data_IF_059287257304
#
_entry.id   IF_059287257304
#
_cell.length_a   1.000
_cell.length_b   1.000
_cell.length_c   1.000
_cell.angle_alpha   90.00
_cell.angle_beta   90.00
_cell.angle_gamma   90.00
#
_symmetry.space_group_name_H-M   'P 1'
#
loop_
_entity.id
_entity.type
_entity.pdbx_description
1 polymer ?
#
# COMPACT_ATOMS: atom_id res chain seq x y z
N UNK A 1 -13.33 27.68 -13.30
CA UNK A 1 -13.36 26.93 -11.94
C UNK A 1 -12.23 26.38 -12.30
N UNK A 2 -11.00 25.94 -11.94
CA UNK A 2 -10.25 24.99 -11.69
C UNK A 2 -10.49 23.65 -10.69
N UNK A 3 -10.59 22.80 -11.12
CA UNK A 3 -10.81 21.67 -10.64
C UNK A 3 -10.04 20.66 -10.14
N UNK A 4 -9.57 19.97 -9.37
CA UNK A 4 -8.89 18.94 -9.49
C UNK A 4 -9.27 17.78 -8.80
N UNK A 5 -8.90 16.62 -10.16
CA UNK A 5 -9.83 15.38 -10.13
C UNK A 5 -8.62 14.03 -10.15
N UNK A 6 -7.70 14.44 -9.95
CA UNK A 6 -6.53 13.53 -9.92
C UNK A 6 -6.05 12.98 -8.54
N UNK A 7 -6.66 12.47 -7.77
CA UNK A 7 -6.45 12.43 -6.44
C UNK A 7 -6.29 11.09 -6.13
N UNK A 8 -6.32 10.32 -7.09
CA UNK A 8 -5.85 8.68 -7.23
C UNK A 8 -4.33 9.14 -7.53
N UNK A 9 -3.61 10.12 -7.96
CA UNK A 9 -2.45 10.15 -7.95
C UNK A 9 -1.44 10.45 -7.08
N UNK A 10 -2.46 11.68 -6.26
CA UNK A 10 -1.95 12.39 -4.85
C UNK A 10 -3.02 13.13 -4.55
N UNK A 11 -3.29 13.14 -2.74
CA UNK A 11 -3.82 14.44 -2.07
C UNK A 11 -3.51 15.38 -1.72
N UNK A 12 -3.94 16.93 -1.36
CA UNK A 12 -3.22 17.29 -0.82
C UNK A 12 -3.48 17.02 0.57
N UNK A 13 -2.35 17.73 1.42
CA UNK A 13 -2.08 17.22 2.84
C UNK A 13 -3.37 18.32 3.86
N UNK A 14 -3.89 17.48 4.55
CA UNK A 14 -4.87 17.81 5.40
C UNK A 14 -4.58 19.23 6.34
N UNK A 15 -5.31 19.79 6.43
CA UNK A 15 -4.71 20.81 7.90
C UNK A 15 -4.82 20.16 8.44
N UNK A 16 -5.17 19.75 9.52
CA UNK A 16 -4.92 18.85 11.17
C UNK A 16 -3.14 18.09 10.75
N UNK A 17 -3.03 17.74 9.72
CA UNK A 17 -1.86 16.95 9.51
C UNK A 17 -1.20 17.71 9.51
N UNK A 18 -0.77 19.04 8.65
CA UNK A 18 0.03 20.45 8.54
C UNK A 18 0.04 20.81 9.99
N UNK A 19 -0.74 21.09 10.62
CA UNK A 19 -0.43 21.58 12.36
C UNK A 19 0.23 20.44 13.10
N UNK A 20 -0.03 19.07 12.85
CA UNK A 20 0.19 18.57 13.78
C UNK A 20 2.04 17.91 13.55
N UNK A 21 2.39 18.25 12.11
CA UNK A 21 3.84 18.38 11.61
C UNK A 21 4.38 18.98 12.28
N UNK A 22 3.64 20.51 12.29
CA UNK A 22 4.27 21.64 12.63
C UNK A 22 4.80 21.47 14.04
N UNK A 23 4.17 21.45 14.80
CA UNK A 23 4.44 20.88 16.11
C UNK A 23 5.21 20.20 16.31
N UNK A 24 5.90 19.25 15.68
CA UNK A 24 6.86 18.35 15.49
C UNK A 24 8.40 19.25 15.59
N UNK A 25 7.81 19.79 14.15
CA UNK A 25 9.20 20.69 13.50
C UNK A 25 9.85 22.03 14.80
N UNK A 26 8.85 22.64 15.53
CA UNK A 26 9.25 23.96 16.31
C UNK A 26 9.23 23.43 17.63
N UNK A 27 8.67 22.11 18.03
CA UNK A 27 8.63 21.97 19.58
C UNK A 27 9.31 20.33 20.02
N UNK A 28 9.50 19.68 18.72
CA UNK A 28 10.46 18.30 19.46
C UNK A 28 11.05 17.79 17.68
N UNK A 29 12.23 18.60 17.85
CA UNK A 29 12.90 18.53 16.77
C UNK A 29 14.57 17.49 17.33
N UNK A 30 14.30 17.01 18.22
CA UNK A 30 15.44 16.08 18.64
C UNK A 30 15.60 15.03 17.79
N UNK A 31 17.08 14.24 17.35
CA UNK A 31 16.81 12.76 17.06
C UNK A 31 16.16 11.86 17.98
N UNK A 32 15.72 10.74 17.76
CA UNK A 32 14.90 9.75 19.02
C UNK A 32 16.24 8.87 18.79
N UNK A 33 16.98 9.07 18.28
CA UNK A 33 18.67 7.89 19.02
C UNK A 33 19.32 8.64 19.83
N UNK A 34 19.02 9.91 20.60
CA UNK A 34 19.67 10.37 21.07
C UNK A 34 19.00 10.20 22.42
N UNK A 35 20.52 9.96 23.86
CA UNK A 35 19.96 9.61 24.66
C UNK A 35 19.84 10.77 25.85
N UNK A 36 19.96 11.80 25.39
CA UNK A 36 19.34 12.89 26.45
C UNK A 36 18.30 13.53 26.08
N UNK A 37 17.76 14.66 27.12
CA UNK A 37 16.25 14.97 27.19
C UNK A 37 15.24 14.87 25.80
N UNK A 38 15.75 15.99 25.24
CA UNK A 38 15.71 16.26 23.57
C UNK A 38 15.20 14.97 22.45
N UNK A 39 15.83 14.01 22.99
CA UNK A 39 16.26 13.04 22.16
C UNK A 39 14.93 11.93 22.44
N UNK A 40 14.91 11.57 24.05
CA UNK A 40 13.65 11.03 24.51
C UNK A 40 12.65 11.60 23.99
N UNK A 41 12.22 12.96 24.24
CA UNK A 41 10.81 13.21 23.68
C UNK A 41 10.66 13.08 22.46
N UNK A 42 11.32 13.54 21.58
CA UNK A 42 11.67 13.19 20.17
C UNK A 42 11.31 10.92 19.71
N UNK A 43 12.09 10.46 20.65
CA UNK A 43 11.69 9.20 20.51
C UNK A 43 10.00 8.65 21.40
N UNK A 44 9.54 9.51 22.16
CA UNK A 44 7.98 9.40 22.39
C UNK A 44 7.32 9.41 21.59
N UNK A 45 7.55 10.18 20.86
CA UNK A 45 6.77 10.84 19.52
C UNK A 45 6.74 9.83 18.61
N UNK A 46 7.83 9.31 18.16
CA UNK A 46 7.73 7.80 17.16
C UNK A 46 7.51 7.05 17.65
N UNK A 47 7.20 6.42 18.90
CA UNK A 47 7.06 4.96 19.80
C UNK A 47 5.31 5.40 19.81
N UNK A 48 5.08 6.39 19.78
CA UNK A 48 3.13 6.35 20.27
C UNK A 48 2.81 6.50 18.67
N UNK A 49 3.37 7.67 17.31
CA UNK A 49 3.04 6.98 16.19
C UNK A 49 3.18 5.30 15.67
N UNK A 50 4.28 4.84 16.06
CA UNK A 50 4.04 3.37 15.86
C UNK A 50 2.87 2.38 16.36
N UNK A 51 2.81 3.05 17.77
CA UNK A 51 1.46 2.00 18.41
C UNK A 51 0.28 2.86 17.74
N UNK A 52 0.18 3.72 17.71
CA UNK A 52 -1.14 4.55 16.35
C UNK A 52 -1.44 3.86 15.31
N UNK A 53 -0.46 3.58 14.73
CA UNK A 53 -0.19 3.43 13.06
C UNK A 53 -0.99 1.98 13.38
N UNK A 54 -0.17 0.82 14.01
CA UNK A 54 -0.24 -0.41 14.72
C UNK A 54 -2.11 -0.72 14.76
N UNK A 55 -2.33 -0.04 15.61
CA UNK A 55 -3.85 -0.29 16.41
C UNK A 55 -5.05 0.05 15.05
N UNK A 56 -4.45 1.21 14.07
CA UNK A 56 -5.37 1.68 13.40
C UNK A 56 -5.60 0.31 12.37
N UNK A 57 -4.58 -0.11 11.92
CA UNK A 57 -4.46 -1.07 11.10
C UNK A 57 -4.17 -3.19 11.34
N UNK A 58 -4.67 -3.22 12.49
CA UNK A 58 -4.46 -4.75 13.27
C UNK A 58 -3.59 -5.04 13.14
N UNK A 59 -2.24 -4.47 13.83
CA UNK A 59 -0.65 -4.72 13.40
C UNK A 59 -0.11 -4.67 15.27
N UNK A 60 0.94 -5.22 15.04
CA UNK A 60 1.56 -5.05 16.28
C UNK A 60 2.55 -3.77 16.08
N UNK A 61 3.44 -3.64 17.05
CA UNK A 61 4.09 -2.09 17.08
C UNK A 61 5.87 -2.61 15.91
N UNK A 62 5.95 -3.89 16.34
CA UNK A 62 7.19 -4.42 16.19
C UNK A 62 7.08 -4.81 14.34
N UNK A 63 5.88 -4.77 13.87
CA UNK A 63 5.20 -5.10 12.58
C UNK A 63 5.46 -3.92 11.55
N UNK A 64 5.16 -2.86 12.13
CA UNK A 64 5.35 -1.47 11.29
C UNK A 64 6.96 -1.10 11.43
N UNK A 65 7.04 -0.90 9.86
CA UNK A 65 8.24 -0.32 9.60
C UNK A 65 8.22 1.37 8.53
N UNK A 66 8.71 2.73 8.79
CA UNK A 66 8.53 3.58 8.50
C UNK A 66 9.57 3.34 7.19
N UNK A 67 9.10 3.76 6.01
CA UNK A 67 9.75 4.51 4.92
C UNK A 67 9.11 5.32 4.44
N UNK A 68 10.41 5.77 3.32
CA UNK A 68 10.20 7.21 2.48
C UNK A 68 8.83 6.88 1.54
N UNK A 69 7.88 6.01 1.51
CA UNK A 69 6.96 5.80 0.44
C UNK A 69 6.38 4.53 0.09
N UNK A 70 6.11 4.06 -0.78
CA UNK A 70 5.28 2.76 -0.95
C UNK A 70 6.27 2.12 -1.99
N UNK A 71 7.17 2.79 -2.82
CA UNK A 71 7.94 2.67 -3.58
C UNK A 71 9.10 1.96 -2.91
N UNK A 72 9.67 2.37 -1.61
CA UNK A 72 10.77 1.91 -0.97
C UNK A 72 10.16 0.87 -0.30
N UNK A 73 8.33 0.95 -0.07
CA UNK A 73 8.46 -0.55 0.78
C UNK A 73 8.29 -1.51 -0.15
N UNK A 74 7.37 -1.30 -1.49
CA UNK A 74 7.53 -2.84 -2.30
C UNK A 74 8.96 -3.36 -2.12
N UNK A 75 9.83 -2.18 -2.81
CA UNK A 75 11.55 -2.74 -3.03
C UNK A 75 12.23 -3.61 -1.91
N UNK A 76 11.54 -2.95 -0.77
CA UNK A 76 12.13 -3.68 0.45
C UNK A 76 11.59 -4.96 0.51
N UNK A 77 9.99 -5.26 0.71
CA UNK A 77 9.28 -6.29 0.67
C UNK A 77 9.77 -7.40 -0.41
N UNK A 78 9.66 -6.94 -2.04
CA UNK A 78 9.59 -7.91 -2.90
C UNK A 78 11.16 -8.38 -3.21
N UNK A 79 12.37 -7.80 -3.00
CA UNK A 79 13.48 -7.85 -3.14
C UNK A 79 13.66 -8.81 -1.98
N UNK A 80 13.30 -8.03 -0.39
CA UNK A 80 14.07 -9.25 1.00
C UNK A 80 13.06 -9.93 0.73
N UNK A 81 12.04 -10.57 0.73
CA UNK A 81 10.88 -11.54 0.81
C UNK A 81 11.75 -12.80 -0.01
N UNK A 82 12.53 -12.28 -1.57
CA UNK A 82 12.67 -13.46 -2.67
C UNK A 82 14.09 -13.42 -2.27
N UNK A 83 15.02 -12.93 -1.70
CA UNK A 83 16.41 -13.20 -1.24
C UNK A 83 16.66 -13.72 0.21
N UNK A 84 15.26 -13.84 0.92
CA UNK A 84 15.35 -14.29 2.04
C UNK A 84 14.91 -16.14 2.04
N UNK A 85 13.95 -15.90 0.66
CA UNK A 85 13.55 -17.52 0.40
C UNK A 85 14.25 -18.07 -0.92
N UNK A 86 15.19 -17.78 -1.50
CA UNK A 86 16.16 -18.29 -2.39
C UNK A 86 16.20 -19.13 -2.56
N UNK A 87 16.61 -20.21 -1.38
CA UNK A 87 17.14 -22.18 -1.21
C UNK A 87 15.27 -22.64 -1.28
N UNK A 88 14.35 -21.82 -1.58
CA UNK A 88 13.10 -22.81 -1.17
C UNK A 88 12.71 -22.80 -2.92
N UNK A 89 13.04 -21.51 -3.94
CA UNK A 89 12.69 -21.85 -4.81
C UNK A 89 12.87 -20.69 -5.81
N UNK A 90 13.07 -20.50 -6.94
CA UNK A 90 13.36 -19.32 -7.93
C UNK A 90 11.63 -18.97 -8.84
N UNK A 91 10.28 -19.47 -8.36
CA UNK A 91 9.28 -18.58 -9.07
C UNK A 91 8.51 -17.49 -8.19
N UNK A 92 8.27 -17.09 -8.73
CA UNK A 92 7.89 -15.30 -8.46
C UNK A 92 6.33 -15.06 -9.10
N UNK A 93 5.33 -14.93 -8.28
CA UNK A 93 4.57 -14.50 -9.43
C UNK A 93 3.89 -12.92 -8.68
N UNK A 94 3.07 -12.27 -10.10
CA UNK A 94 2.47 -10.76 -9.65
C UNK A 94 1.23 -10.92 -11.26
N UNK A 95 0.93 -9.45 -10.83
CA UNK A 95 -0.17 -9.35 -11.95
C UNK A 95 0.26 -8.14 -13.17
N UNK A 96 -0.03 -8.16 -14.09
CA UNK A 96 0.24 -7.78 -15.17
C UNK A 96 -0.14 -5.68 -15.27
N UNK A 97 -1.36 -6.27 -14.51
CA UNK A 97 -1.78 -4.62 -13.80
C UNK A 97 -0.77 -4.07 -12.15
N UNK A 98 0.04 -4.07 -12.12
CA UNK A 98 0.57 -3.69 -10.72
C UNK A 98 0.85 -2.62 -10.87
N UNK A 99 1.53 -1.53 -10.06
CA UNK A 99 2.19 -0.74 -10.36
C UNK A 99 3.35 -0.81 -10.22
N UNK A 100 3.96 0.05 -11.00
CA UNK A 100 5.67 0.15 -11.49
C UNK A 100 6.69 0.35 -10.34
N UNK A 101 5.96 0.56 -9.38
CA UNK A 101 7.16 0.08 -8.28
C UNK A 101 7.17 -1.45 -7.93
N UNK A 102 6.74 -2.19 -8.41
CA UNK A 102 6.16 -3.37 -8.57
C UNK A 102 6.52 -4.10 -9.24
N UNK A 103 5.94 -4.08 -10.45
CA UNK A 103 6.23 -4.36 -12.10
C UNK A 103 7.63 -4.19 -12.22
N UNK A 104 8.71 -3.09 -12.10
CA UNK A 104 10.10 -3.03 -12.58
C UNK A 104 11.23 -3.94 -11.67
N UNK A 105 10.35 -4.20 -10.62
CA UNK A 105 10.91 -4.91 -9.32
C UNK A 105 11.02 -6.56 -9.96
N UNK A 106 9.89 -6.70 -10.51
CA UNK A 106 9.66 -7.91 -10.93
C UNK A 106 10.33 -8.37 -12.19
N UNK A 107 10.26 -7.34 -13.22
CA UNK A 107 11.12 -7.66 -14.53
C UNK A 107 13.07 -7.39 -13.93
N UNK A 108 13.50 -6.97 -12.92
CA UNK A 108 14.66 -6.97 -12.64
C UNK A 108 15.28 -7.51 -11.89
N UNK A 109 14.26 -8.85 -11.16
CA UNK A 109 14.39 -10.26 -10.81
C UNK A 109 14.27 -11.53 -11.92
N UNK A 110 13.76 -11.00 -12.91
CA UNK A 110 13.47 -11.67 -14.47
C UNK A 110 14.69 -12.11 -15.44
N UNK A 111 15.31 -10.46 -14.58
CA UNK A 111 16.83 -10.72 -15.84
C UNK A 111 17.78 -10.89 -14.71
N UNK A 112 17.38 -11.33 -13.08
CA UNK A 112 18.53 -12.04 -12.42
C UNK A 112 18.25 -13.60 -12.85
N UNK A 113 17.55 -14.00 -13.25
CA UNK A 113 17.31 -15.40 -13.28
C UNK A 113 15.92 -15.95 -12.50
N UNK A 114 15.11 -15.12 -12.05
CA UNK A 114 14.07 -16.02 -11.71
C UNK A 114 12.81 -16.04 -12.79
N UNK A 115 12.36 -17.21 -12.46
CA UNK A 115 11.17 -17.40 -13.04
C UNK A 115 9.93 -16.88 -12.71
N UNK A 116 9.59 -15.95 -13.75
CA UNK A 116 8.45 -15.19 -13.15
C UNK A 116 7.32 -15.11 -14.24
N UNK A 117 5.95 -15.00 -13.30
CA UNK A 117 4.87 -15.19 -13.84
C UNK A 117 3.64 -13.94 -13.58
N UNK A 118 3.23 -13.76 -14.54
CA UNK A 118 2.54 -12.40 -14.85
C UNK A 118 1.19 -12.83 -15.01
N UNK A 119 0.09 -12.86 -13.79
CA UNK A 119 -1.24 -13.18 -14.12
C UNK A 119 -1.53 -12.38 -15.11
N UNK A 120 -2.66 -12.98 -15.86
CA UNK A 120 -4.09 -12.27 -16.44
C UNK A 120 -4.70 -11.57 -15.52
N UNK A 121 -5.57 -10.77 -16.15
CA UNK A 121 -7.08 -10.02 -15.62
C UNK A 121 -8.41 -10.05 -16.58
N UNK A 122 -9.20 -9.91 -15.77
CA UNK A 122 -10.40 -10.06 -16.47
C UNK A 122 -10.72 -8.55 -17.27
N UNK A 123 -11.57 -8.64 -17.69
CA UNK A 123 -12.40 -7.03 -18.07
C UNK A 123 -12.23 -6.26 -17.17
N UNK A 124 -12.31 -6.77 -16.56
CA UNK A 124 -12.79 -5.54 -14.79
C UNK A 124 -11.69 -5.59 -14.08
N UNK A 125 -10.58 -5.91 -14.46
CA UNK A 125 -9.65 -5.84 -13.94
C UNK A 125 -9.27 -6.71 -12.60
N UNK A 126 -10.25 -8.19 -12.65
CA UNK A 126 -9.85 -8.70 -11.75
C UNK A 126 -9.10 -9.92 -11.74
N UNK A 127 -8.12 -10.30 -11.20
CA UNK A 127 -7.01 -11.70 -11.17
C UNK A 127 -7.61 -13.21 -11.20
N UNK A 128 -7.05 -13.47 -12.20
CA UNK A 128 -8.12 -14.63 -12.80
C UNK A 128 -7.13 -15.74 -11.86
N UNK A 129 -7.74 -15.94 -10.45
CA UNK A 129 -7.97 -17.10 -10.02
C UNK A 129 -7.54 -18.75 -10.38
N UNK A 130 -8.07 -19.07 -11.63
CA UNK A 130 -7.74 -20.72 -12.14
C UNK A 130 -6.16 -20.20 -12.37
N UNK A 131 -5.68 -19.00 -13.09
CA UNK A 131 -4.67 -19.30 -13.70
C UNK A 131 -4.08 -19.40 -12.26
N UNK A 132 -4.02 -18.61 -11.52
CA UNK A 132 -3.09 -18.26 -10.04
C UNK A 132 -3.03 -19.94 -9.39
N UNK A 133 -4.02 -20.25 -9.33
CA UNK A 133 -4.30 -22.28 -8.87
C UNK A 133 -3.19 -22.94 -9.78
N UNK A 134 -2.94 -22.81 -11.45
CA UNK A 134 -2.38 -23.65 -12.13
C UNK A 134 -1.08 -23.46 -12.32
N UNK A 135 -0.80 -21.98 -11.65
CA UNK A 135 0.66 -21.71 -11.76
C UNK A 135 1.77 -21.43 -10.74
N UNK A 136 0.91 -21.58 -9.57
CA UNK A 136 1.47 -21.31 -8.25
C UNK A 136 1.49 -23.07 -8.27
N UNK A 137 3.64 -23.47 -7.69
CA UNK A 137 3.97 -24.80 -7.39
C UNK A 137 4.92 -24.91 -6.40
N UNK A 138 5.76 -25.80 -6.40
CA UNK A 138 6.92 -25.86 -5.21
C UNK A 138 7.98 -25.42 -5.06
N UNK A 139 8.15 -24.56 -6.80
CA UNK A 139 9.24 -23.78 -6.43
C UNK A 139 8.57 -22.11 -6.15
N UNK A 140 7.73 -22.09 -5.83
CA UNK A 140 6.70 -20.83 -5.68
C UNK A 140 7.47 -20.15 -4.50
N UNK A 141 8.05 -19.30 -4.56
CA UNK A 141 8.41 -18.33 -2.92
C UNK A 141 7.59 -16.74 -2.82
N UNK A 142 6.81 -16.36 -3.89
CA UNK A 142 7.12 -15.16 -3.93
C UNK A 142 5.38 -14.90 -4.26
N UNK A 143 3.89 -14.73 -3.85
CA UNK A 143 3.20 -13.83 -4.54
C UNK A 143 2.81 -12.50 -4.55
N UNK A 144 2.55 -11.64 -5.35
CA UNK A 144 2.78 -10.37 -5.21
C UNK A 144 1.50 -9.84 -5.88
N UNK A 145 0.25 -9.07 -5.29
CA UNK A 145 -0.77 -8.66 -6.20
C UNK A 145 -1.32 -7.23 -5.33
N UNK A 146 -1.50 -6.18 -5.93
CA UNK A 146 -2.30 -5.00 -5.20
C UNK A 146 -3.84 -4.95 -4.62
N UNK A 147 -3.85 -4.65 -3.81
CA UNK A 147 -5.20 -4.60 -2.91
C UNK A 147 -6.39 -3.91 -4.06
N UNK A 148 -5.84 -2.76 -4.33
CA UNK A 148 -6.82 -2.32 -5.29
C UNK A 148 -6.06 -1.09 -6.48
N UNK A 149 -6.30 -1.85 -7.47
CA UNK A 149 -5.61 -0.93 -8.68
C UNK A 149 -5.70 0.73 -8.98
N UNK A 150 -4.45 0.97 -9.44
CA UNK A 150 -4.83 2.27 -8.91
C UNK A 150 -5.26 3.49 -10.27
N UNK A 151 -5.55 2.73 -11.46
CA UNK A 151 -6.42 3.70 -12.80
C UNK A 151 -7.54 3.07 -12.85
N UNK A 152 -8.11 1.84 -12.47
CA UNK A 152 -9.61 1.28 -12.57
C UNK A 152 -10.53 0.76 -11.17
N UNK A 153 -10.26 1.04 -10.32
CA UNK A 153 -10.31 1.17 -9.33
C UNK A 153 -10.62 -0.42 -8.71
N UNK A 154 -10.62 -0.97 -9.21
CA UNK A 154 -10.99 -2.56 -9.11
C UNK A 154 -10.04 -3.52 -7.91
N UNK A 155 -10.96 -3.39 -6.97
CA UNK A 155 -10.33 -4.39 -5.67
C UNK A 155 -10.02 -5.86 -5.78
N UNK A 156 -8.98 -6.18 -6.02
CA UNK A 156 -9.10 -7.95 -5.19
C UNK A 156 -9.77 -8.42 -4.56
N UNK A 157 -10.45 -9.66 -4.75
CA UNK A 157 -10.63 -10.99 -3.58
C UNK A 157 -9.48 -11.45 -2.57
N UNK A 158 -8.74 -10.69 -1.97
CA UNK A 158 -7.28 -10.77 -1.34
C UNK A 158 -7.91 -12.55 -0.64
N UNK A 159 -9.02 -12.53 0.00
CA UNK A 159 -9.41 -13.49 0.74
C UNK A 159 -9.44 -14.77 -0.11
N UNK A 160 -9.72 -15.07 -1.80
CA UNK A 160 -9.85 -16.02 -2.25
C UNK A 160 -8.15 -16.18 -2.68
N UNK A 161 -7.40 -15.00 -3.13
CA UNK A 161 -6.33 -15.48 -2.99
C UNK A 161 -5.11 -16.04 -2.18
N UNK A 162 -5.63 -15.79 -0.67
CA UNK A 162 -4.60 -15.72 0.09
C UNK A 162 -4.76 -17.58 0.96
N UNK A 163 -6.47 -17.72 0.53
CA UNK A 163 -6.64 -18.99 0.59
C UNK A 163 -6.07 -20.12 -0.60
N UNK A 164 -5.94 -19.54 -1.83
CA UNK A 164 -4.98 -20.64 -2.86
C UNK A 164 -3.55 -20.89 -2.39
N UNK A 165 -2.74 -19.83 -1.51
CA UNK A 165 -1.63 -19.19 -1.42
C UNK A 165 -1.39 -20.05 -0.16
N UNK A 166 -2.44 -20.16 0.60
CA UNK A 166 -2.38 -20.81 2.11
C UNK A 166 -1.85 -22.31 2.15
N UNK A 167 -1.99 -22.98 1.00
CA UNK A 167 -1.60 -24.62 0.91
C UNK A 167 -0.26 -24.67 0.63
N UNK A 168 0.67 -23.42 0.32
CA UNK A 168 1.72 -23.47 0.19
C UNK A 168 2.67 -22.77 0.93
N UNK A 169 4.16 -22.87 0.83
CA UNK A 169 5.22 -21.79 1.54
C UNK A 169 5.76 -20.65 0.93
N UNK A 170 5.01 -20.48 -0.07
CA UNK A 170 4.98 -19.26 -0.56
C UNK A 170 4.34 -18.03 0.25
N UNK A 171 5.43 -16.80 0.30
CA UNK A 171 5.04 -15.69 0.55
C UNK A 171 3.83 -14.91 0.03
N UNK A 172 3.26 -13.89 0.85
CA UNK A 172 2.46 -13.01 0.00
C UNK A 172 2.86 -11.67 0.41
N UNK A 173 2.60 -10.84 -0.39
CA UNK A 173 2.84 -9.06 -0.68
C UNK A 173 1.85 -8.56 -0.91
N UNK A 174 1.19 -7.60 -0.72
CA UNK A 174 -0.01 -6.73 -0.88
C UNK A 174 0.63 -5.45 -1.08
N UNK A 175 0.69 -5.09 -2.36
CA UNK A 175 0.26 -3.46 -2.24
C UNK A 175 -1.04 -2.53 -2.03
N UNK A 176 -1.42 -1.94 -0.93
CA UNK A 176 -2.26 -1.91 0.00
C UNK A 176 -2.47 -0.05 -0.32
N UNK A 177 -1.82 0.60 -1.27
CA UNK A 177 -1.77 2.01 -1.20
C UNK A 177 -3.51 2.83 -1.41
N UNK A 178 -3.75 2.30 -2.35
CA UNK A 178 -4.94 2.38 -2.65
C UNK A 178 -6.05 1.99 -1.83
N UNK A 179 -6.14 1.04 -0.83
CA UNK A 179 -7.18 0.41 -0.20
C UNK A 179 -7.39 1.20 1.11
N UNK A 180 -6.28 1.77 1.74
CA UNK A 180 -6.61 2.94 2.76
C UNK A 180 -7.52 3.94 2.91
N UNK A 181 -8.33 3.91 3.56
CA UNK A 181 -9.85 4.95 3.92
C UNK A 181 -10.50 4.48 3.11
N UNK A 182 -10.93 3.56 2.61
CA UNK A 182 -11.62 3.08 1.19
C UNK A 182 -12.33 1.19 1.76
N UNK A 183 -10.98 0.38 2.73
CA UNK A 183 -11.45 -0.49 2.64
C UNK A 183 -11.24 -1.06 4.39
N UNK A 184 -11.88 -1.77 4.62
CA UNK A 184 -11.71 -1.97 5.99
C UNK A 184 -9.93 -2.96 6.16
N UNK A 185 -9.67 -2.61 6.47
CA UNK A 185 -7.70 -3.01 6.98
C UNK A 185 -7.37 -3.78 8.27
N UNK A 186 -7.49 -4.95 9.12
CA UNK A 186 -6.83 -5.47 9.73
C UNK A 186 -6.07 -6.36 9.14
N UNK A 187 -4.40 -6.52 9.04
CA UNK A 187 -3.66 -6.66 8.76
C UNK A 187 -3.40 -8.04 9.41
N UNK A 188 -4.06 -8.23 10.86
CA UNK A 188 -3.84 -10.05 11.56
C UNK A 188 -5.30 -11.08 10.92
N UNK A 189 -5.98 -10.24 9.99
CA UNK A 189 -7.14 -10.88 10.02
C UNK A 189 -6.87 -11.75 8.18
N UNK A 190 -6.16 -11.21 7.72
CA UNK A 190 -5.16 -11.63 6.49
C UNK A 190 -4.29 -12.65 6.96
N UNK A 191 -4.23 -13.32 5.47
CA UNK A 191 -2.62 -14.15 5.76
C UNK A 191 -1.79 -13.89 4.89
N UNK A 192 -1.83 -12.24 4.79
CA UNK A 192 -0.61 -11.81 4.19
C UNK A 192 0.55 -11.58 5.35
N UNK A 193 1.67 -11.75 4.68
CA UNK A 193 3.14 -11.65 5.04
C UNK A 193 3.72 -10.24 5.07
N UNK A 194 3.24 -9.47 3.94
CA UNK A 194 4.09 -8.11 4.18
C UNK A 194 2.59 -7.23 3.23
N UNK A 195 2.77 -5.57 3.72
CA UNK A 195 1.66 -4.66 2.81
C UNK A 195 2.22 -3.33 3.00
N UNK A 196 2.29 -3.03 1.85
CA UNK A 196 2.98 -1.52 1.43
C UNK A 196 1.81 -0.49 1.84
N UNK A 197 2.05 0.65 2.20
CA UNK A 197 1.36 1.75 2.49
C UNK A 197 2.23 2.88 1.84
N UNK A 198 1.41 4.07 1.80
CA UNK A 198 1.53 5.37 1.07
C UNK A 198 0.82 6.50 1.53
N UNK A 199 1.53 7.92 2.35
CA UNK A 199 0.72 8.74 3.41
C UNK A 199 -0.16 9.62 2.22
N UNK A 200 0.46 9.69 1.26
CA UNK A 200 0.23 11.13 0.21
C UNK A 200 -1.42 10.49 -0.50
N UNK A 201 -1.67 8.97 -0.82
CA UNK A 201 -2.55 8.79 -0.99
C UNK A 201 -4.17 8.93 -0.34
N UNK A 202 -3.79 9.32 1.10
CA UNK A 202 -4.81 9.81 2.00
C UNK A 202 -5.14 11.10 2.74
N UNK A 203 -4.20 11.89 2.55
CA UNK A 203 -4.51 13.51 2.86
C UNK A 203 -2.97 13.26 3.47
N UNK A 204 -2.59 12.42 3.68
CA UNK A 204 -0.86 12.74 4.37
C UNK A 204 0.34 13.01 3.28
N UNK A 205 1.24 13.60 4.50
CA UNK A 205 2.59 14.49 3.22
C UNK A 205 3.33 13.32 2.63
N UNK A 206 4.16 13.80 1.27
CA UNK A 206 4.72 13.08 0.39
C UNK A 206 5.98 12.64 1.33
N UNK A 207 6.67 11.67 0.89
CA UNK A 207 8.17 11.48 1.10
C UNK A 207 8.31 10.41 2.48
N UNK A 208 6.89 9.86 2.90
CA UNK A 208 6.71 8.89 3.74
C UNK A 208 5.58 7.69 3.72
N UNK A 209 5.65 6.47 3.99
CA UNK A 209 5.02 5.51 3.85
C UNK A 209 5.33 4.41 5.03
N UNK A 210 4.76 3.30 4.77
CA UNK A 210 5.26 2.47 5.78
C UNK A 210 4.99 0.92 4.99
N UNK A 211 5.96 -0.06 5.44
CA UNK A 211 5.56 -1.30 5.36
C UNK A 211 5.57 -2.61 6.51
N UNK A 212 3.85 -2.93 6.48
CA UNK A 212 4.27 -3.71 7.22
C UNK A 212 3.95 -5.42 6.99
N UNK A 213 5.55 -5.92 7.87
CA UNK A 213 6.05 -7.45 7.83
C UNK A 213 5.25 -8.11 9.33
N UNK A 214 4.36 -9.05 8.92
CA UNK A 214 4.23 -9.81 9.92
C UNK A 214 4.81 -10.46 10.81
N UNK A 215 5.35 -10.83 12.00
CA UNK A 215 6.02 -11.85 12.73
C UNK A 215 6.75 -12.91 12.03
N UNK A 216 7.81 -13.74 12.49
CA UNK A 216 8.64 -14.45 11.73
C UNK A 216 8.29 -14.62 10.41
N UNK A 217 7.92 -13.68 9.27
CA UNK A 217 8.46 -13.53 7.90
C UNK A 217 9.69 -13.34 7.84
N UNK A 218 10.07 -14.44 7.10
CA UNK A 218 11.64 -14.29 6.74
C UNK A 218 11.92 -13.18 5.62
N UNK A 219 12.92 -12.63 6.09
CA UNK A 219 13.13 -10.75 4.88
C UNK A 219 14.18 -10.35 5.31
N UNK A 220 15.01 -10.45 4.15
CA UNK A 220 16.44 -9.81 4.02
C UNK A 220 16.00 -8.53 3.99
N UNK A 221 16.76 -7.66 4.65
CA UNK A 221 16.89 -6.04 4.99
C UNK A 221 18.23 -5.77 4.33
N UNK A 222 17.88 -4.44 2.97
CA UNK A 222 18.97 -4.16 2.08
C UNK A 222 19.46 -2.49 2.55
N UNK A 223 18.69 -2.10 3.30
CA UNK A 223 19.10 -0.76 3.68
C UNK A 223 20.03 -0.53 5.09
N UNK A 224 21.48 -0.49 4.37
CA UNK A 224 22.56 -0.86 5.73
C UNK A 224 22.84 0.30 6.30
N UNK A 225 22.98 0.51 7.28
CA UNK A 225 23.54 1.62 8.47
C UNK A 225 23.23 1.82 9.85
N UNK A 226 22.64 2.67 10.52
CA UNK A 226 22.40 2.79 11.88
C UNK A 226 21.00 2.04 12.28
N UNK A 227 20.78 1.61 13.50
CA UNK A 227 20.24 0.55 14.10
C UNK A 227 18.66 0.73 14.14
N UNK A 228 18.10 1.89 13.23
CA UNK A 228 16.96 2.54 12.91
C UNK A 228 15.72 1.49 12.77
N UNK A 229 14.88 2.05 13.14
CA UNK A 229 13.67 0.98 12.59
C UNK A 229 13.74 -0.43 13.43
N UNK A 230 14.79 -0.34 14.35
CA UNK A 230 15.10 -2.05 14.99
C UNK A 230 15.53 -2.85 13.82
N UNK A 231 16.78 -2.48 13.12
CA UNK A 231 17.89 -2.61 12.46
C UNK A 231 17.20 -2.87 10.96
N UNK A 232 15.45 -2.61 10.67
CA UNK A 232 15.47 -3.25 9.62
C UNK A 232 15.19 -1.83 8.51
N UNK A 233 15.49 -0.72 8.77
CA UNK A 233 15.68 0.45 7.80
C UNK A 233 16.46 1.16 8.52
N UNK A 234 17.79 1.85 7.97
CA UNK A 234 18.83 2.53 8.33
C UNK A 234 18.40 4.13 7.96
N UNK A 235 19.17 5.27 9.08
CA UNK A 235 18.99 6.59 8.57
C UNK A 235 17.90 7.13 9.61
N UNK A 236 18.35 8.46 10.16
CA UNK A 236 17.33 8.93 10.99
C UNK A 236 16.07 9.10 10.03
N UNK A 237 15.10 8.66 11.31
CA UNK A 237 13.33 8.31 11.30
C UNK A 237 13.04 10.28 10.99
N UNK A 238 12.36 9.85 10.28
CA UNK A 238 11.55 11.37 9.69
C UNK A 238 10.92 11.87 10.33
N UNK A 239 10.18 12.19 12.09
CA UNK A 239 9.32 12.32 12.89
C UNK A 239 8.63 13.08 12.25
N UNK A 240 8.40 14.44 11.57
CA UNK A 240 7.41 15.24 11.50
C UNK A 240 6.65 14.35 10.34
N UNK A 241 6.96 13.71 9.34
CA UNK A 241 6.23 13.19 8.62
C UNK A 241 5.73 11.69 8.89
N UNK A 242 6.75 11.30 10.10
CA UNK A 242 6.26 9.82 10.84
C UNK A 242 4.80 10.39 11.43
N UNK A 243 4.50 11.90 11.96
CA UNK A 243 3.44 12.09 12.71
C UNK A 243 2.38 12.72 11.84
N UNK A 244 2.91 12.89 10.80
CA UNK A 244 1.89 13.80 9.32
C UNK A 244 1.35 12.01 8.86
N UNK A 245 1.64 10.83 8.78
CA UNK A 245 1.33 9.97 8.15
C UNK A 245 0.42 9.47 9.51
N UNK A 246 0.73 9.41 10.23
CA UNK A 246 -0.29 8.86 11.10
C UNK A 246 -1.35 9.79 11.87
N UNK A 247 -1.46 11.25 12.01
CA UNK A 247 -2.57 12.02 11.65
C UNK A 247 -3.45 11.71 10.51
N UNK A 248 -2.94 11.53 9.42
CA UNK A 248 -3.27 11.21 8.05
C UNK A 248 -4.53 10.39 8.04
N UNK A 249 -3.41 8.80 8.69
CA UNK A 249 -4.45 7.80 9.37
C UNK A 249 -5.62 7.50 9.62
N UNK A 250 -5.67 8.19 10.89
CA UNK A 250 -6.60 7.88 12.04
C UNK A 250 -7.55 9.18 10.99
N UNK A 251 -7.36 10.19 10.45
CA UNK A 251 -8.41 10.87 9.82
C UNK A 251 -9.15 10.03 8.54
N UNK A 252 -8.22 9.52 7.65
CA UNK A 252 -8.67 8.60 6.99
C UNK A 252 -9.64 7.28 7.11
N UNK A 253 -9.42 6.69 8.55
CA UNK A 253 -9.87 5.61 8.88
C UNK A 253 -11.21 6.09 9.67
N UNK A 254 -11.22 6.87 10.35
CA UNK A 254 -12.35 7.62 11.17
C UNK A 254 -13.38 8.24 10.08
N UNK A 255 -13.19 8.24 9.13
CA UNK A 255 -14.30 9.12 7.79
C UNK A 255 -14.39 8.64 7.09
N UNK A 256 -13.85 6.93 6.64
CA UNK A 256 -14.26 5.97 6.11
C UNK A 256 -15.42 6.29 5.40
N UNK A 257 -16.12 5.92 6.15
CA UNK A 257 -17.54 5.53 5.73
C UNK A 257 -18.41 6.29 5.02
N UNK A 258 -17.87 7.29 5.23
CA UNK A 258 -18.88 9.30 5.17
C UNK A 258 -18.51 9.20 4.13
N UNK A 259 -16.73 9.17 3.81
CA UNK A 259 -15.97 9.16 2.23
C UNK A 259 -16.71 8.53 1.13
N UNK A 260 -16.46 7.33 1.73
CA UNK A 260 -16.90 6.12 0.47
C UNK A 260 -18.48 6.42 -0.16
N UNK A 261 -19.53 6.26 0.58
CA UNK A 261 -20.78 6.76 0.70
C UNK A 261 -20.43 8.23 -0.19
N UNK A 262 -20.12 9.23 0.04
CA UNK A 262 -19.62 10.20 -0.70
C UNK A 262 -19.29 10.19 -2.12
N UNK A 263 -18.18 9.70 -1.93
CA UNK A 263 -17.52 8.99 -3.29
C UNK A 263 -18.13 8.22 -4.28
N UNK A 264 -18.57 7.22 -3.81
CA UNK A 264 -19.81 6.52 -4.82
C UNK A 264 -20.83 7.27 -5.12
N UNK A 265 -22.02 8.18 -4.28
CA UNK A 265 -22.16 8.96 -4.98
C UNK A 265 -22.05 9.82 -6.42
N UNK A 266 -21.02 10.54 -5.64
CA UNK A 266 -20.13 11.13 -7.05
C UNK A 266 -19.68 10.54 -8.55
N UNK A 267 -19.48 9.57 -7.68
CA UNK A 267 -19.16 8.40 -9.32
C UNK A 267 -20.52 8.05 -10.04
N UNK A 268 -21.71 7.96 -9.26
CA UNK A 268 -23.14 7.64 -10.01
C UNK A 268 -23.12 8.68 -10.95
N UNK A 269 -23.53 10.10 -9.74
CA UNK A 269 -24.03 10.87 -10.55
C UNK A 269 -23.18 11.34 -11.86
N UNK A 270 -21.87 11.65 -11.84
CA UNK A 270 -20.70 11.34 -13.22
C UNK A 270 -21.62 10.66 -14.15
N UNK A 271 -21.68 9.57 -14.12
CA UNK A 271 -22.18 8.80 -15.24
C UNK A 271 -23.61 8.74 -15.13
N UNK A 272 -24.51 8.89 -14.72
CA UNK A 272 -25.54 9.17 -15.14
C UNK A 272 -26.01 10.79 -15.84
N UNK A 273 -25.02 12.00 -15.79
CA UNK A 273 -25.32 13.41 -16.34
C UNK A 273 -24.21 12.50 -17.87
N UNK A 274 -23.28 11.78 -17.77
CA UNK A 274 -23.24 11.76 -19.33
C UNK A 274 -24.18 10.78 -19.95
N UNK A 275 -24.96 9.65 -19.22
CA UNK A 275 -26.08 9.39 -19.87
C UNK A 275 -27.07 10.36 -20.27
N UNK A 276 -28.04 11.03 -19.94
CA UNK A 276 -28.54 12.09 -19.85
C UNK A 276 -28.09 13.09 -20.79
N UNK A 277 -26.69 13.11 -20.88
CA UNK A 277 -26.48 13.87 -22.07
C UNK A 277 -26.12 13.65 -23.76
N UNK A 278 -26.48 12.16 -23.50
CA UNK A 278 -26.20 11.13 -24.33
C UNK A 278 -24.43 10.91 -25.27
N UNK A 279 -23.90 11.35 -23.69
CA UNK A 279 -22.48 11.10 -24.26
C UNK A 279 -22.06 10.12 -24.27
N UNK A 280 -21.57 9.13 -25.36
CA UNK A 280 -21.00 7.67 -25.01
C UNK A 280 -19.80 7.90 -24.42
N UNK A 281 -19.81 6.46 -23.65
CA UNK A 281 -18.57 6.46 -23.05
C UNK A 281 -18.49 4.66 -22.91
N UNK A 282 -17.30 4.42 -22.28
CA UNK A 282 -17.26 2.90 -21.57
C UNK A 282 -16.48 2.99 -20.32
N UNK A 283 -17.16 2.23 -19.42
CA UNK A 283 -16.59 2.27 -18.00
C UNK A 283 -15.27 1.23 -18.28
N UNK A 284 -14.31 1.45 -17.88
CA UNK A 284 -13.17 0.42 -18.06
C UNK A 284 -13.02 0.10 -15.94
N UNK A 285 -13.05 -1.34 -15.90
CA UNK A 285 -13.30 -1.67 -14.31
C UNK A 285 -14.89 -2.23 -14.00
N UNK A 286 -14.77 -2.80 -12.62
CA UNK A 286 -16.00 -2.69 -12.19
C UNK A 286 -16.92 -1.41 -11.63
N UNK A 287 -18.05 -1.92 -11.09
CA UNK A 287 -19.06 -0.71 -10.62
C UNK A 287 -19.38 -0.93 -8.87
N UNK A 288 -19.11 -2.97 -8.99
CA UNK A 288 -19.54 -3.28 -8.01
C UNK A 288 -18.38 -3.66 -7.09
N UNK A 289 -17.07 -4.07 -7.96
CA UNK A 289 -15.97 -4.36 -7.01
C UNK A 289 -15.20 -3.27 -7.00
N UNK A 290 -15.23 -2.26 -7.07
CA UNK A 290 -14.22 -1.14 -7.26
C UNK A 290 -14.32 0.01 -5.99
N UNK A 291 -13.57 0.56 -5.78
CA UNK A 291 -13.55 1.96 -4.78
C UNK A 291 -14.43 3.14 -5.33
N UNK A 292 -14.65 3.74 -4.71
CA UNK A 292 -15.56 5.13 -5.29
C UNK A 292 -15.10 6.23 -5.46
N UNK A 293 -13.50 6.52 -4.96
CA UNK A 293 -12.50 7.38 -5.53
C UNK A 293 -11.78 7.59 -7.21
N UNK A 294 -11.81 6.38 -7.79
CA UNK A 294 -11.44 6.01 -8.99
C UNK A 294 -12.77 5.88 -9.77
N UNK A 295 -12.54 6.32 -11.17
CA UNK A 295 -13.41 6.51 -12.24
C UNK A 295 -12.64 6.28 -13.26
N UNK A 296 -12.43 5.17 -14.18
CA UNK A 296 -11.70 5.12 -15.16
C UNK A 296 -12.33 5.12 -16.81
N UNK A 297 -12.44 6.01 -17.60
CA UNK A 297 -13.56 5.90 -18.86
C UNK A 297 -12.80 6.69 -19.53
N UNK A 298 -13.07 5.50 -20.86
CA UNK A 298 -12.72 5.50 -22.52
C UNK A 298 -13.76 6.63 -23.03
N UNK A 299 -13.57 7.32 -24.00
CA UNK A 299 -14.82 8.33 -24.60
C UNK A 299 -14.08 7.75 -26.16
N UNK A 300 -14.81 7.18 -26.76
CA UNK A 300 -14.84 6.45 -28.34
C UNK A 300 -14.34 7.54 -29.29
N UNK A 301 -15.32 8.88 -29.13
CA UNK A 301 -14.24 10.43 -29.78
C UNK A 301 -13.49 10.90 -29.53
N UNK A 302 -12.97 11.42 -28.73
CA UNK A 302 -11.80 11.96 -27.85
C UNK A 302 -10.56 11.53 -28.28
#
# INVERSE_FOLDING_TARGET
MEVYADYAATTPVKPEVIDAMMEIYQSHFGNPSSIHSIGRDARKYLDQSRRTVAQLLGANPNEVIFTSGATESNNTAIKGLVKANEQLGNHIITTKIEHHSVLHVYEQLEKEGYDVTYLDVDDTGAVDLDQLKETINDRTILVSIMFVNNEIGTVQNIYDIEDIIGDTHALFHVDAVQAIGHLDLDFHNFKIDTMSISAHKFGGPKGVGLLLVKEHTPIAYNQLGGEQETKRRAGTENLPQIVGLTKALELAITNQDVNNVHLMNLKELFLVQLQERAIPFELNGSMTDSTGHILNIYFPFI
#
